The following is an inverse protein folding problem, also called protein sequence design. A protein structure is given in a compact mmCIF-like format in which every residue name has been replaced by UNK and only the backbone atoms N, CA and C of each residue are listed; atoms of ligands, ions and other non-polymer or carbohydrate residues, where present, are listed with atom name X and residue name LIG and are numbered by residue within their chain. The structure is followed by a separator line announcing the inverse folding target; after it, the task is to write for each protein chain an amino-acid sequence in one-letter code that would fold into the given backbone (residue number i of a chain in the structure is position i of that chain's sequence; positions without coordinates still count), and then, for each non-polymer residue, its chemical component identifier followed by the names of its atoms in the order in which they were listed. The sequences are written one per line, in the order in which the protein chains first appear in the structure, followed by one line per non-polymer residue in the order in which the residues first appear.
data_IF_026940672631
#
_entry.id   IF_026940672631
#
_cell.length_a   1.000
_cell.length_b   1.000
_cell.length_c   1.000
_cell.angle_alpha   90.00
_cell.angle_beta   90.00
_cell.angle_gamma   90.00
#
_symmetry.space_group_name_H-M   'P 1'
#
loop_
_entity.id
_entity.type
_entity.pdbx_description
1 polymer ?
#
# COMPACT_ATOMS: atom_id res chain seq x y z
N UNK A 1 -8.55 4.19 -16.29
CA UNK A 1 -7.23 3.06 -17.05
C UNK A 1 -8.01 2.11 -16.91
N UNK A 2 -7.73 1.04 -18.09
CA UNK A 2 -7.87 -0.31 -18.14
C UNK A 2 -6.22 -1.20 -18.91
N UNK A 3 -6.03 -2.27 -17.85
CA UNK A 3 -5.20 -2.73 -18.90
C UNK A 3 -5.84 -4.25 -18.69
N UNK A 4 -5.37 -4.64 -19.45
CA UNK A 4 -5.80 -6.37 -19.80
C UNK A 4 -4.64 -7.12 -20.26
N UNK A 5 -3.77 -8.71 -19.62
CA UNK A 5 -3.15 -9.17 -19.55
C UNK A 5 -3.48 -10.30 -20.01
N UNK A 6 -3.16 -10.72 -21.55
CA UNK A 6 -3.11 -11.94 -21.85
C UNK A 6 -3.75 -13.21 -21.91
N UNK A 7 -4.66 -13.96 -20.95
CA UNK A 7 -4.62 -15.23 -20.33
C UNK A 7 -4.39 -15.22 -18.87
N UNK A 8 -4.28 -13.83 -18.11
CA UNK A 8 -3.74 -14.04 -16.98
C UNK A 8 -4.91 -12.97 -16.31
N UNK A 9 -5.71 -11.48 -16.95
CA UNK A 9 -6.64 -10.92 -16.43
C UNK A 9 -6.59 -9.34 -16.55
N UNK A 10 -7.05 -8.86 -15.42
CA UNK A 10 -7.29 -7.32 -15.90
C UNK A 10 -6.82 -6.54 -14.58
N UNK A 11 -6.34 -5.15 -15.03
CA UNK A 11 -6.32 -3.77 -13.95
C UNK A 11 -6.68 -2.68 -14.55
N UNK A 12 -7.46 -2.38 -13.47
CA UNK A 12 -8.12 -1.14 -13.62
C UNK A 12 -8.09 0.23 -12.93
N UNK A 13 -7.63 1.52 -13.12
CA UNK A 13 -7.86 2.37 -12.03
C UNK A 13 -8.97 3.77 -12.45
N UNK A 14 -9.23 3.75 -11.24
CA UNK A 14 -10.40 5.19 -11.14
C UNK A 14 -9.55 6.22 -10.79
N UNK A 15 -9.83 7.89 -11.07
CA UNK A 15 -9.26 8.86 -10.61
C UNK A 15 -10.42 10.12 -10.64
N UNK A 16 -9.83 11.01 -9.81
CA UNK A 16 -11.16 12.18 -10.15
C UNK A 16 -10.01 13.04 -10.91
N UNK A 17 -11.25 14.20 -11.26
CA UNK A 17 -10.95 14.88 -11.66
C UNK A 17 -9.36 16.44 -11.69
N UNK A 18 -9.05 15.91 -10.69
CA UNK A 18 -7.56 16.37 -10.03
C UNK A 18 -6.17 15.34 -10.35
N UNK A 19 -6.73 14.13 -10.74
CA UNK A 19 -5.83 13.35 -11.05
C UNK A 19 -5.44 12.14 -10.00
N UNK A 20 -6.24 12.00 -8.48
CA UNK A 20 -5.89 12.12 -7.12
C UNK A 20 -6.66 10.50 -7.65
N UNK A 21 -5.67 9.22 -7.83
CA UNK A 21 -6.17 7.97 -7.60
C UNK A 21 -7.49 7.43 -6.66
N UNK A 22 -8.65 7.28 -6.68
CA UNK A 22 -9.28 6.83 -6.29
C UNK A 22 -9.72 4.70 -5.69
N UNK A 23 -9.44 4.41 -6.97
CA UNK A 23 -9.48 3.09 -7.03
C UNK A 23 -9.17 1.96 -8.02
N UNK A 24 -8.35 0.83 -7.35
CA UNK A 24 -7.30 0.54 -8.53
C UNK A 24 -8.32 -1.34 -8.27
N UNK A 25 -8.61 -2.29 -9.49
CA UNK A 25 -9.57 -3.06 -9.67
C UNK A 25 -8.48 -4.05 -10.04
N UNK A 26 -7.82 -5.45 -9.47
CA UNK A 26 -7.36 -6.40 -10.27
C UNK A 26 -7.62 -7.29 -9.96
N UNK A 27 -7.73 -8.04 -11.30
CA UNK A 27 -8.72 -9.32 -11.62
C UNK A 27 -7.58 -10.69 -11.99
N UNK A 28 -7.39 -11.68 -11.29
CA UNK A 28 -6.41 -12.58 -11.78
C UNK A 28 -7.32 -13.91 -12.08
N UNK A 29 -7.70 -14.32 -13.17
CA UNK A 29 -8.47 -15.72 -13.06
C UNK A 29 -9.76 -15.47 -12.73
N UNK A 30 -10.05 -16.02 -11.91
CA UNK A 30 -11.77 -15.33 -11.05
C UNK A 30 -11.51 -14.93 -10.07
N UNK A 31 -10.54 -14.35 -9.16
CA UNK A 31 -10.29 -13.93 -8.56
C UNK A 31 -10.26 -12.01 -8.50
N UNK A 32 -10.56 -11.24 -7.65
CA UNK A 32 -10.90 -9.98 -7.95
C UNK A 32 -10.32 -9.47 -6.85
N UNK A 33 -9.25 -8.10 -6.56
CA UNK A 33 -9.10 -7.28 -5.63
C UNK A 33 -9.12 -5.76 -6.03
N UNK A 34 -10.70 -5.62 -4.99
CA UNK A 34 -10.16 -3.79 -5.22
C UNK A 34 -9.71 -2.84 -4.39
N UNK A 35 -8.99 -1.99 -4.27
CA UNK A 35 -8.04 -1.83 -3.33
C UNK A 35 -8.74 -0.04 -3.77
N UNK A 36 -8.75 0.62 -2.51
CA UNK A 36 -10.05 1.85 -2.58
C UNK A 36 -8.83 2.68 -1.72
N UNK A 37 -8.85 3.97 -2.24
CA UNK A 37 -8.04 4.89 -1.63
C UNK A 37 -8.67 6.35 -1.43
N UNK A 38 -8.57 6.54 0.32
CA UNK A 38 -9.71 7.96 0.27
C UNK A 38 -8.13 8.69 1.00
N UNK A 39 -8.04 10.06 0.96
CA UNK A 39 -6.92 10.65 1.36
C UNK A 39 -5.42 9.62 2.00
N UNK A 40 -5.30 9.70 3.06
CA UNK A 40 -4.26 8.78 3.62
C UNK A 40 -4.65 7.01 4.00
N UNK A 41 -6.13 6.64 3.93
CA UNK A 41 -6.72 5.39 4.20
C UNK A 41 -6.70 4.71 3.05
N UNK A 42 -6.15 3.05 2.93
CA UNK A 42 -6.36 2.01 2.23
C UNK A 42 -6.91 1.10 2.75
N UNK A 43 -8.33 0.92 1.74
CA UNK A 43 -9.31 -0.14 1.78
C UNK A 43 -8.61 -1.33 0.73
N UNK A 44 -9.07 -2.85 1.01
CA UNK A 44 -9.36 -3.47 0.25
C UNK A 44 -10.62 -4.48 0.24
N UNK A 45 -11.16 -4.41 -0.62
CA UNK A 45 -12.81 -5.04 -0.46
C UNK A 45 -13.37 -4.45 0.11
N UNK A 46 -13.59 -3.54 0.70
CA UNK A 46 -14.29 -2.53 1.76
C UNK A 46 -13.70 -3.43 3.31
N UNK A 47 -12.50 -3.49 3.35
CA UNK A 47 -11.53 -3.78 4.53
C UNK A 47 -10.64 -2.39 4.57
N UNK A 48 -10.42 -1.96 5.71
CA UNK A 48 -9.76 -0.91 6.22
C UNK A 48 -8.53 -2.03 6.09
N UNK A 49 -7.16 -1.68 5.51
CA UNK A 49 -6.14 -2.08 5.52
C UNK A 49 -4.80 -1.25 6.44
N UNK A 50 -4.92 0.21 6.45
CA UNK A 50 -4.31 0.63 6.79
C UNK A 50 -3.96 2.56 6.64
N UNK A 51 -3.85 3.29 7.72
CA UNK A 51 -4.05 4.88 7.39
C UNK A 51 -2.85 5.56 7.36
N UNK A 52 -2.33 5.84 6.36
CA UNK A 52 -0.93 6.64 6.13
C UNK A 52 -0.61 7.28 7.25
N UNK A 53 0.50 8.01 7.81
CA UNK A 53 0.85 8.82 8.96
C UNK A 53 1.84 9.63 8.45
N UNK A 54 2.27 10.94 8.45
CA UNK A 54 4.06 11.39 8.13
C UNK A 54 5.27 10.56 8.24
N UNK A 55 5.11 9.67 9.32
CA UNK A 55 6.39 8.76 9.85
C UNK A 55 5.96 7.10 9.62
N UNK A 56 4.81 6.75 9.34
CA UNK A 56 5.33 5.54 8.68
C UNK A 56 3.15 5.37 8.27
N UNK A 57 2.44 4.39 8.87
CA UNK A 57 1.27 3.95 9.09
C UNK A 57 0.70 3.20 10.54
N UNK A 58 -0.65 3.58 10.31
CA UNK A 58 -1.47 2.91 11.42
C UNK A 58 -2.24 1.49 10.66
N UNK A 59 -2.08 0.66 11.39
CA UNK A 59 -2.71 -0.50 10.85
C UNK A 59 -3.74 -1.19 12.17
N UNK A 60 -5.37 -1.76 11.39
CA UNK A 60 -5.88 -2.18 12.45
C UNK A 60 -5.17 -4.10 12.83
N UNK A 61 -5.60 -4.04 14.60
CA UNK A 61 -5.41 -4.88 15.06
C UNK A 61 -6.75 -5.79 15.97
N UNK A 62 -7.37 -6.18 14.98
CA UNK A 62 -8.52 -6.55 15.80
C UNK A 62 -9.69 -5.46 15.23
N UNK A 63 -10.69 -5.49 16.04
CA UNK A 63 -12.42 -4.20 15.64
C UNK A 63 -12.00 -2.43 16.04
N UNK A 64 -10.90 -3.06 16.84
CA UNK A 64 -10.49 -0.87 17.87
C UNK A 64 -9.41 -0.84 18.14
N UNK A 65 -8.56 -1.52 17.78
CA UNK A 65 -6.73 -1.13 18.29
C UNK A 65 -6.41 -0.98 16.84
N UNK A 66 -5.37 -0.22 16.86
CA UNK A 66 -4.62 -0.03 16.32
C UNK A 66 -2.73 -0.34 16.27
N UNK A 67 -2.37 -0.42 15.62
CA UNK A 67 -0.68 -0.67 15.61
C UNK A 67 -0.18 0.34 14.83
N UNK A 68 1.17 1.13 14.96
CA UNK A 68 1.56 2.15 14.47
C UNK A 68 2.60 1.10 14.17
N UNK A 69 3.16 1.48 12.86
CA UNK A 69 4.25 1.09 11.92
C UNK A 69 5.29 2.01 11.49
N UNK A 70 6.30 2.56 11.88
CA UNK A 70 7.32 3.45 11.84
C UNK A 70 8.43 3.30 10.35
N UNK A 71 8.15 4.44 9.46
CA UNK A 71 9.22 3.77 8.50
C UNK A 71 10.71 4.78 8.20
N UNK A 72 11.69 3.64 8.77
CA UNK A 72 13.16 4.42 8.82
C UNK A 72 13.70 4.45 7.21
N UNK A 73 13.79 6.08 6.84
CA UNK A 73 13.75 6.20 5.43
C UNK A 73 15.33 6.49 5.23
N UNK A 74 16.03 6.33 4.12
CA UNK A 74 17.43 6.72 3.73
C UNK A 74 17.01 8.36 3.24
N UNK A 75 18.43 8.63 2.68
CA UNK A 75 18.82 10.02 2.78
C UNK A 75 17.87 10.73 1.01
N UNK A 76 17.22 9.54 0.10
CA UNK A 76 16.91 9.49 -0.48
C UNK A 76 15.26 9.80 -0.68
N UNK A 77 14.99 8.89 0.61
CA UNK A 77 13.35 9.10 1.01
C UNK A 77 13.06 7.20 0.56
N UNK A 78 13.51 6.50 0.71
CA UNK A 78 12.97 4.75 0.44
C UNK A 78 13.21 4.12 1.91
N UNK A 79 12.00 3.67 1.99
CA UNK A 79 11.66 3.09 2.86
C UNK A 79 12.81 1.77 3.16
N UNK A 80 13.71 1.74 4.06
CA UNK A 80 14.62 0.70 4.11
C UNK A 80 14.48 -0.32 5.54
N UNK A 81 13.33 0.37 6.61
CA UNK A 81 13.37 -0.75 7.71
C UNK A 81 11.94 -0.14 8.04
N UNK A 82 10.97 -1.29 8.38
CA UNK A 82 9.91 -0.73 9.14
C UNK A 82 9.77 -1.82 10.04
N UNK A 83 9.14 -0.78 11.26
CA UNK A 83 9.31 -1.18 12.80
C UNK A 83 8.29 -0.63 13.43
N UNK A 84 7.56 -1.86 13.65
CA UNK A 84 6.63 -1.97 15.06
C UNK A 84 6.69 -0.81 16.14
N UNK A 85 5.54 -0.26 16.46
CA UNK A 85 5.31 0.60 18.06
C UNK A 85 6.50 -0.46 18.98
N UNK A 86 6.66 -1.18 19.29
CA UNK A 86 6.73 -1.80 20.42
C UNK A 86 8.96 -2.37 19.92
N UNK A 87 8.88 -2.19 18.50
CA UNK A 87 10.53 -2.36 18.26
C UNK A 87 10.89 -3.45 17.57
N UNK A 88 9.83 -4.04 17.37
CA UNK A 88 9.80 -5.11 16.33
C UNK A 88 10.10 -4.60 15.15
N UNK A 89 11.21 -4.95 13.97
CA UNK A 89 11.82 -5.06 12.54
C UNK A 89 10.24 -6.15 12.29
N UNK A 90 9.37 -5.48 10.98
CA UNK A 90 8.37 -6.39 10.34
C UNK A 90 9.56 -6.72 8.92
N UNK A 91 10.06 -5.62 8.29
CA UNK A 91 10.32 -5.55 6.85
C UNK A 91 12.05 -4.83 7.12
N UNK A 92 12.97 -5.41 5.98
CA UNK A 92 14.08 -4.78 6.05
C UNK A 92 14.41 -4.81 4.07
N UNK A 93 14.52 -3.65 3.54
CA UNK A 93 14.86 -4.13 2.34
C UNK A 93 15.99 -2.85 1.69
N UNK A 94 16.69 -3.77 1.44
CA UNK A 94 17.94 -3.25 0.21
C UNK A 94 16.98 -2.57 -1.01
N UNK A 95 18.34 -1.37 -1.44
CA UNK A 95 17.68 -0.90 -2.61
C UNK A 95 19.31 -0.30 -3.60
N UNK A 96 19.24 -0.51 -4.88
CA UNK A 96 20.32 -0.22 -5.68
C UNK A 96 20.01 1.23 -5.74
N UNK A 97 21.09 1.71 -6.50
CA UNK A 97 21.35 3.55 -6.28
C UNK A 97 19.92 4.36 -7.35
N UNK A 98 19.34 3.74 -8.18
CA UNK A 98 18.15 3.61 -8.68
C UNK A 98 16.82 3.61 -8.15
N UNK A 99 16.86 2.81 -7.24
CA UNK A 99 15.56 2.74 -6.40
C UNK A 99 15.19 1.66 -6.71
N UNK A 100 15.89 0.57 -7.49
CA UNK A 100 15.02 -0.99 -7.07
C UNK A 100 15.43 -1.65 -6.16
N UNK A 101 14.67 -2.29 -5.67
CA UNK A 101 14.68 -3.37 -4.50
C UNK A 101 16.01 -4.19 -5.14
N UNK A 102 17.09 -4.82 -3.90
CA UNK A 102 17.87 -5.83 -4.26
C UNK A 102 17.33 -6.84 -4.50
#
# INVERSE_FOLDING_TARGET
MFIVFKDKGAISYQYDAGGNKLSKKATEGSATKQTDYLGGAIFENNVLQHVATEEGRLRPSGTTVFIADYFLKDHLGNTRVVVQEDGTVLEETSYYPGGLVL
#
